data_IF_094351778431
#
_entry.id   IF_094351778431
#
_cell.length_a   1.000
_cell.length_b   1.000
_cell.length_c   1.000
_cell.angle_alpha   90.00
_cell.angle_beta   90.00
_cell.angle_gamma   90.00
#
_symmetry.space_group_name_H-M   'P 1'
#
loop_
_entity.id
_entity.type
_entity.pdbx_description
1 polymer ?
#
# COMPACT_ATOMS: atom_id res chain seq x y z
N UNK A 1 17.33 -8.38 8.34
CA UNK A 1 18.04 -8.38 7.91
C UNK A 1 19.35 -7.44 7.60
N UNK A 2 18.99 -6.88 6.69
CA UNK A 2 20.41 -5.39 6.04
C UNK A 2 21.56 -5.50 7.03
N UNK A 3 20.63 -5.19 8.45
CA UNK A 3 21.85 -5.58 9.80
C UNK A 3 22.63 -6.45 9.98
N UNK A 4 22.06 -7.37 10.17
CA UNK A 4 23.18 -9.08 10.29
C UNK A 4 24.13 -9.35 8.92
N UNK A 5 23.25 -9.02 7.92
CA UNK A 5 24.28 -9.19 6.78
C UNK A 5 25.78 -8.00 6.95
N UNK A 6 25.04 -6.69 7.17
CA UNK A 6 26.33 -5.83 7.12
C UNK A 6 27.28 -5.64 8.13
N UNK A 7 26.82 -6.95 9.16
CA UNK A 7 27.46 -6.98 10.29
C UNK A 7 28.88 -8.12 10.15
N UNK A 8 28.25 -9.36 8.88
CA UNK A 8 28.84 -10.23 8.53
C UNK A 8 29.66 -9.25 7.37
N UNK A 9 29.88 -8.00 7.06
CA UNK A 9 30.77 -7.47 6.11
C UNK A 9 30.09 -7.97 4.71
N UNK A 10 28.73 -8.30 4.44
CA UNK A 10 28.22 -8.29 3.43
C UNK A 10 27.23 -7.04 2.74
N UNK A 11 27.63 -6.59 1.80
CA UNK A 11 26.72 -5.73 1.19
C UNK A 11 25.72 -6.29 0.40
N UNK A 12 24.23 -6.52 0.73
CA UNK A 12 23.69 -6.74 -0.43
C UNK A 12 22.51 -5.47 -0.81
N UNK A 13 22.30 -5.78 -2.28
CA UNK A 13 22.02 -4.86 -3.50
C UNK A 13 20.05 -5.10 -2.19
N UNK A 14 19.29 -3.78 -2.67
CA UNK A 14 17.87 -3.68 -2.61
C UNK A 14 17.44 -5.09 -3.25
N UNK A 15 17.26 -5.43 -4.41
CA UNK A 15 16.97 -6.19 -5.28
C UNK A 15 17.27 -7.73 -4.14
N UNK A 16 18.50 -8.05 -3.78
CA UNK A 16 19.13 -9.25 -3.04
C UNK A 16 18.16 -9.25 -1.73
N UNK A 17 18.47 -8.15 -1.33
CA UNK A 17 17.43 -8.10 -0.03
C UNK A 17 16.39 -8.28 0.34
N UNK A 18 15.16 -7.82 -0.99
CA UNK A 18 13.98 -7.96 -1.10
C UNK A 18 13.71 -9.31 -1.53
N UNK A 19 14.62 -10.22 -2.37
CA UNK A 19 14.58 -11.75 -2.68
C UNK A 19 14.75 -12.31 -1.55
N UNK A 20 16.14 -12.12 -0.33
CA UNK A 20 16.22 -13.14 0.67
C UNK A 20 15.24 -12.95 1.89
N UNK A 21 14.45 -11.31 1.70
CA UNK A 21 13.23 -11.50 2.54
C UNK A 21 12.04 -12.43 2.35
N UNK A 22 12.04 -12.14 0.53
CA UNK A 22 10.44 -12.99 0.31
C UNK A 22 10.72 -14.65 1.04
N UNK A 23 12.60 -15.47 0.14
CA UNK A 23 12.62 -16.50 0.89
C UNK A 23 12.61 -17.15 2.44
N UNK A 24 12.90 -15.99 3.16
CA UNK A 24 12.11 -16.26 4.32
C UNK A 24 10.89 -16.39 4.79
N UNK A 25 10.16 -15.34 4.39
CA UNK A 25 8.88 -15.23 5.07
C UNK A 25 8.25 -16.14 4.15
N UNK A 26 8.32 -16.25 2.60
CA UNK A 26 7.26 -16.91 2.15
C UNK A 26 7.82 -18.37 1.91
N UNK A 27 9.12 -18.78 1.57
CA UNK A 27 9.44 -20.25 1.72
C UNK A 27 9.94 -20.89 3.04
N UNK A 28 10.74 -20.05 3.50
CA UNK A 28 11.16 -21.04 4.97
C UNK A 28 9.84 -21.00 6.08
N UNK A 29 9.17 -19.53 5.89
CA UNK A 29 8.16 -19.70 7.46
C UNK A 29 6.59 -19.61 6.96
N UNK A 30 6.53 -19.67 5.55
CA UNK A 30 5.31 -20.33 4.72
C UNK A 30 4.07 -19.48 4.78
N UNK A 31 4.28 -18.54 5.07
CA UNK A 31 3.47 -17.19 5.08
C UNK A 31 2.64 -17.00 3.77
N UNK A 32 1.49 -16.94 4.05
CA UNK A 32 0.69 -16.76 2.70
C UNK A 32 0.30 -15.40 2.22
N UNK A 33 1.90 -15.09 2.54
CA UNK A 33 2.07 -13.60 1.83
C UNK A 33 2.44 -13.13 0.18
N UNK A 34 2.54 -11.84 -0.27
CA UNK A 34 2.95 -11.90 -1.85
C UNK A 34 3.70 -10.84 -1.46
N UNK A 35 4.60 -10.54 -2.67
CA UNK A 35 5.78 -10.28 -2.29
C UNK A 35 6.66 -8.62 -2.19
N UNK A 36 5.25 -7.65 -2.35
CA UNK A 36 5.08 -6.24 -2.22
C UNK A 36 5.69 -5.77 -1.05
N UNK A 37 5.60 -6.22 0.08
CA UNK A 37 6.14 -5.37 0.99
C UNK A 37 7.62 -5.72 1.44
N UNK A 38 7.67 -6.97 0.89
CA UNK A 38 9.29 -6.81 1.27
C UNK A 38 10.17 -5.96 -0.06
N UNK A 39 9.71 -5.90 -1.30
CA UNK A 39 10.47 -5.00 -2.17
C UNK A 39 10.28 -3.62 -1.94
N UNK A 40 9.07 -3.27 -1.96
CA UNK A 40 8.83 -1.99 -1.03
C UNK A 40 9.34 -1.12 0.28
N UNK A 41 9.67 -2.13 1.38
CA UNK A 41 10.72 -2.04 2.06
C UNK A 41 11.99 -1.54 1.63
N UNK A 42 12.79 -2.62 0.67
CA UNK A 42 14.01 -2.73 0.49
C UNK A 42 14.34 -1.66 -0.37
N UNK A 43 13.35 -1.23 -1.50
CA UNK A 43 13.82 -0.05 -2.57
C UNK A 43 13.24 1.17 -1.83
N UNK A 44 12.48 1.18 -1.13
CA UNK A 44 12.13 2.92 -1.05
C UNK A 44 11.49 3.51 -1.92
N UNK A 45 11.13 4.83 -1.66
CA UNK A 45 10.10 6.01 -2.54
C UNK A 45 8.65 5.18 -3.29
N UNK A 46 8.09 6.10 -4.13
CA UNK A 46 7.43 5.51 -5.10
C UNK A 46 7.58 4.38 -6.25
N UNK A 47 7.04 3.13 -6.15
CA UNK A 47 7.88 2.35 -7.28
C UNK A 47 6.29 1.80 -8.05
N UNK A 48 6.42 1.52 -9.20
CA UNK A 48 5.51 0.55 -9.80
C UNK A 48 6.30 -0.91 -10.24
N UNK A 49 5.66 -2.08 -9.79
CA UNK A 49 6.25 -3.59 -9.70
C UNK A 49 5.53 -3.90 -10.35
N UNK A 50 6.12 -5.04 -11.32
CA UNK A 50 5.86 -5.87 -11.94
C UNK A 50 5.87 -7.28 -11.38
N UNK A 51 4.64 -8.05 -10.92
CA UNK A 51 5.36 -9.66 -10.65
C UNK A 51 5.29 -10.15 -11.95
N UNK A 52 6.16 -10.74 -12.76
CA UNK A 52 6.02 -11.49 -13.46
C UNK A 52 5.44 -13.23 -13.01
N UNK A 53 5.26 -14.16 -14.09
CA UNK A 53 4.38 -15.26 -13.92
C UNK A 53 5.63 -16.16 -13.74
N UNK A 54 7.06 -16.04 -14.03
CA UNK A 54 8.41 -17.11 -14.07
C UNK A 54 8.30 -16.71 -12.24
N UNK A 55 8.13 -15.73 -11.82
CA UNK A 55 8.35 -15.25 -10.14
C UNK A 55 9.77 -14.05 -9.95
N UNK A 56 10.25 -13.51 -11.37
CA UNK A 56 10.75 -12.23 -11.48
C UNK A 56 9.92 -11.45 -10.86
N UNK A 57 10.51 -10.09 -10.92
CA UNK A 57 10.09 -8.86 -10.38
C UNK A 57 10.71 -7.81 -10.94
N UNK A 58 9.80 -6.83 -11.80
CA UNK A 58 10.23 -5.73 -12.45
C UNK A 58 10.20 -4.53 -11.77
N UNK A 59 11.06 -3.65 -11.39
CA UNK A 59 10.73 -2.22 -10.62
C UNK A 59 10.85 -0.91 -11.87
N UNK A 60 10.02 0.11 -11.90
CA UNK A 60 9.68 0.74 -11.86
C UNK A 60 9.82 2.25 -11.45
N UNK A 61 10.50 3.21 -11.16
CA UNK A 61 10.67 4.08 -9.75
C UNK A 61 9.91 5.32 -10.60
N UNK A 62 8.94 5.73 -9.68
CA UNK A 62 8.02 6.55 -10.07
C UNK A 62 8.32 7.94 -9.70
N UNK A 63 8.83 8.38 -10.55
CA UNK A 63 9.70 10.38 -9.78
C UNK A 63 8.92 11.03 -10.07
N UNK A 64 8.55 12.12 -9.34
CA UNK A 64 7.52 13.33 -8.82
C UNK A 64 8.50 13.89 -8.78
N UNK A 65 7.84 15.32 -9.33
CA UNK A 65 8.36 16.97 -8.91
C UNK A 65 7.51 16.94 -7.54
N UNK A 66 9.06 17.79 -6.98
CA UNK A 66 9.25 18.62 -5.57
C UNK A 66 7.22 18.91 -5.29
N UNK A 67 7.13 19.47 -6.14
CA UNK A 67 5.44 19.83 -5.98
C UNK A 67 4.70 18.78 -5.98
N UNK A 68 4.73 17.80 -6.50
CA UNK A 68 3.94 16.80 -6.81
C UNK A 68 4.15 16.20 -5.79
N UNK A 69 5.63 15.81 -5.19
CA UNK A 69 5.47 15.53 -3.53
C UNK A 69 4.54 16.29 -2.47
N UNK A 70 4.91 17.13 -2.80
CA UNK A 70 4.40 18.30 -1.30
C UNK A 70 2.84 17.87 -1.63
N UNK A 71 2.16 17.99 -2.81
CA UNK A 71 0.65 17.93 -2.84
C UNK A 71 0.21 16.07 -2.24
N UNK A 72 0.96 15.45 -2.39
CA UNK A 72 0.91 14.46 -1.82
C UNK A 72 1.01 14.18 -0.01
N UNK A 73 1.98 14.51 0.55
CA UNK A 73 2.20 15.35 1.69
C UNK A 73 0.90 15.32 2.24
N UNK A 74 0.22 16.77 1.74
CA UNK A 74 -0.44 17.79 2.38
C UNK A 74 -2.20 17.18 1.93
N UNK A 75 -2.07 15.60 0.83
CA UNK A 75 -3.59 15.34 0.41
C UNK A 75 -3.73 14.22 0.91
N UNK A 76 -2.71 13.61 1.19
CA UNK A 76 -2.70 12.10 2.00
C UNK A 76 -2.78 12.26 3.30
N UNK A 77 -4.03 11.55 3.63
CA UNK A 77 -4.27 11.36 5.38
C UNK A 77 -3.90 10.11 5.63
N UNK A 78 -3.79 9.43 7.01
CA UNK A 78 -3.66 8.33 7.84
C UNK A 78 -4.21 8.03 8.71
N UNK A 79 -5.22 7.04 8.73
CA UNK A 79 -5.85 7.26 10.26
C UNK A 79 -5.72 5.74 10.85
N UNK A 80 -5.21 5.19 12.36
CA UNK A 80 -5.62 3.84 12.73
C UNK A 80 -6.66 3.60 13.10
N UNK A 81 -7.50 2.38 12.40
CA UNK A 81 -8.49 2.17 12.89
C UNK A 81 -9.08 1.10 14.07
N UNK A 82 -8.54 1.49 14.66
CA UNK A 82 -8.22 0.23 16.41
C UNK A 82 -8.78 -1.02 15.88
N UNK A 83 -8.67 -1.53 15.16
CA UNK A 83 -8.91 -2.90 14.65
C UNK A 83 -7.31 -3.74 14.36
N UNK A 84 -7.33 -4.48 14.60
CA UNK A 84 -5.86 -5.62 14.34
C UNK A 84 -6.26 -6.94 14.18
N UNK A 85 -6.09 -7.53 12.76
CA UNK A 85 -6.51 -8.87 12.76
C UNK A 85 -5.41 -9.75 11.94
N UNK A 86 -5.66 -10.99 11.95
CA UNK A 86 -4.36 -11.85 11.26
C UNK A 86 -4.34 -11.68 10.05
N UNK A 87 -3.24 -10.74 9.90
CA UNK A 87 -3.46 -10.79 8.04
C UNK A 87 -3.31 -12.65 6.92
N UNK A 88 -2.41 -13.29 7.86
CA UNK A 88 -2.74 -14.95 7.43
C UNK A 88 -4.07 -15.38 6.85
N UNK A 89 -4.90 -15.11 7.65
CA UNK A 89 -6.24 -15.52 7.44
C UNK A 89 -6.86 -15.23 6.30
N UNK A 90 -6.94 -13.41 6.01
CA UNK A 90 -7.30 -13.12 5.04
C UNK A 90 -7.14 -13.01 3.63
N UNK A 91 -5.11 -13.37 3.98
CA UNK A 91 -4.79 -13.79 2.53
C UNK A 91 -5.16 -14.97 2.02
N UNK A 92 -4.84 -15.74 3.11
CA UNK A 92 -5.46 -17.54 2.68
C UNK A 92 -6.88 -17.52 1.86
N UNK A 93 -7.40 -17.28 2.45
CA UNK A 93 -9.11 -16.48 1.71
C UNK A 93 -8.66 -15.90 0.60
N UNK A 94 -8.37 -14.92 0.28
CA UNK A 94 -7.89 -14.70 -0.95
C UNK A 94 -7.41 -15.15 -2.13
N UNK A 95 -6.78 -16.32 -1.49
CA UNK A 95 -5.71 -17.55 -2.48
C UNK A 95 -6.55 -17.92 -2.96
N UNK A 96 -7.25 -18.56 -1.84
CA UNK A 96 -8.26 -19.65 -2.23
C UNK A 96 -9.46 -19.44 -3.14
N UNK A 97 -9.65 -17.81 -3.44
CA UNK A 97 -10.82 -17.41 -4.22
C UNK A 97 -10.63 -16.40 -5.10
N UNK A 98 -9.27 -17.10 -5.55
CA UNK A 98 -8.43 -16.09 -6.87
C UNK A 98 -9.10 -16.74 -8.31
N UNK A 99 -9.03 -17.78 -8.09
CA UNK A 99 -9.52 -17.99 -9.65
C UNK A 99 -11.09 -17.55 -9.95
N UNK A 100 -11.56 -17.73 -8.85
CA UNK A 100 -13.25 -17.41 -8.79
C UNK A 100 -13.17 -15.77 -9.11
N UNK A 101 -12.53 -15.01 -8.50
CA UNK A 101 -12.27 -13.87 -8.76
C UNK A 101 -11.36 -13.22 -9.72
N UNK A 102 -11.19 -13.99 -10.67
CA UNK A 102 -10.18 -13.73 -11.65
C UNK A 102 -10.37 -11.67 -12.40
N UNK A 103 -11.83 -12.00 -12.76
CA UNK A 103 -11.84 -10.24 -13.05
C UNK A 103 -11.77 -9.17 -12.60
N UNK A 104 -11.84 -9.40 -11.31
CA UNK A 104 -11.89 -8.38 -10.20
C UNK A 104 -10.25 -7.90 -10.05
N UNK A 105 -9.57 -8.87 -9.88
CA UNK A 105 -7.71 -8.68 -10.11
C UNK A 105 -7.24 -8.64 -10.82
N UNK A 106 -7.62 -8.65 -12.77
CA UNK A 106 -7.39 -8.44 -13.69
C UNK A 106 -8.06 -6.85 -13.75
N UNK A 107 -8.93 -6.07 -13.16
CA UNK A 107 -9.56 -4.73 -13.45
C UNK A 107 -8.38 -4.02 -12.30
N UNK A 108 -8.19 -4.76 -11.20
CA UNK A 108 -7.24 -4.03 -10.52
C UNK A 108 -5.87 -3.82 -10.82
N UNK A 109 -5.02 -4.82 -11.99
CA UNK A 109 -4.02 -4.64 -12.32
C UNK A 109 -3.90 -3.86 -13.56
N UNK A 110 -5.16 -3.66 -14.37
CA UNK A 110 -5.10 -2.72 -15.11
C UNK A 110 -5.52 -1.29 -14.58
N UNK A 111 -5.93 -1.44 -13.25
CA UNK A 111 -5.80 0.35 -12.70
C UNK A 111 -4.49 0.61 -12.06
N UNK A 112 -4.02 -0.31 -11.87
CA UNK A 112 -2.87 0.22 -11.36
C UNK A 112 -1.55 0.47 -12.47
N UNK A 113 -1.48 -0.19 -13.51
CA UNK A 113 -1.05 0.77 -14.69
C UNK A 113 -1.46 1.91 -15.05
N UNK A 114 -2.66 2.46 -15.23
CA UNK A 114 -3.69 3.50 -15.22
C UNK A 114 -3.28 4.53 -14.08
N UNK A 115 -3.35 3.96 -13.03
CA UNK A 115 -2.87 4.92 -12.30
C UNK A 115 -0.90 5.11 -12.18
N UNK A 116 -0.14 4.42 -12.81
CA UNK A 116 1.36 4.71 -13.00
C UNK A 116 1.21 5.59 -14.05
N UNK A 117 0.51 5.07 -15.77
CA UNK A 117 0.66 6.36 -16.30
C UNK A 117 -0.37 8.45 -16.16
N UNK A 118 -0.97 8.01 -15.22
CA UNK A 118 -1.19 9.07 -14.48
C UNK A 118 -0.47 9.97 -14.28
N UNK A 119 0.33 8.82 -13.27
CA UNK A 119 1.75 9.59 -12.19
C UNK A 119 2.72 10.21 -13.28
N UNK A 120 3.35 9.00 -14.24
CA UNK A 120 4.01 9.56 -14.89
C UNK A 120 4.06 10.67 -15.95
N UNK A 121 2.07 11.08 -16.60
CA UNK A 121 2.03 12.23 -17.63
C UNK A 121 1.71 13.63 -16.92
N UNK A 122 0.80 13.72 -16.00
CA UNK A 122 0.02 14.46 -15.24
C UNK A 122 0.18 14.72 -13.91
N UNK A 123 1.38 14.01 -12.73
CA UNK A 123 1.70 14.00 -11.66
C UNK A 123 0.80 13.61 -10.66
N UNK A 124 0.61 14.06 -9.54
CA UNK A 124 -0.65 13.81 -8.66
C UNK A 124 -1.70 14.80 -8.66
N UNK A 125 -2.80 14.14 -8.92
CA UNK A 125 -3.85 15.27 -9.40
C UNK A 125 -4.60 14.41 -8.28
N UNK A 126 -6.27 15.01 -8.36
CA UNK A 126 -7.87 14.19 -7.85
C UNK A 126 -7.79 13.28 -8.26
N UNK A 127 -7.40 12.79 -9.41
CA UNK A 127 -8.23 11.67 -10.02
C UNK A 127 -7.48 10.83 -9.03
N UNK A 128 -6.23 10.97 -8.73
CA UNK A 128 -5.47 9.85 -7.57
C UNK A 128 -6.86 9.15 -6.47
N UNK A 129 -7.24 9.98 -6.11
CA UNK A 129 -8.30 9.76 -5.04
C UNK A 129 -9.14 8.76 -5.86
N UNK A 130 -10.06 9.34 -6.86
CA UNK A 130 -10.93 8.49 -7.42
C UNK A 130 -10.47 6.83 -7.60
N UNK A 131 -8.88 6.56 -8.05
CA UNK A 131 -8.23 5.20 -8.19
C UNK A 131 -8.59 4.65 -6.82
N UNK A 132 -8.05 4.78 -5.90
CA UNK A 132 -8.06 4.53 -4.76
C UNK A 132 -9.40 4.06 -4.33
N UNK A 133 -10.47 4.89 -4.34
CA UNK A 133 -11.68 4.97 -4.49
C UNK A 133 -12.27 3.43 -5.30
N UNK A 134 -12.09 3.53 -6.24
CA UNK A 134 -12.53 2.30 -7.20
C UNK A 134 -11.89 0.78 -6.94
N UNK A 135 -10.62 1.08 -6.77
CA UNK A 135 -9.58 -0.05 -6.10
C UNK A 135 -9.86 -0.47 -4.94
N UNK A 136 -10.14 0.46 -4.16
CA UNK A 136 -10.94 0.18 -2.48
C UNK A 136 -12.08 -0.76 -3.09
N UNK A 137 -13.07 -0.23 -4.07
CA UNK A 137 -14.73 -0.97 -3.73
C UNK A 137 -14.36 -2.37 -4.46
N UNK A 138 -13.37 -2.45 -5.73
CA UNK A 138 -13.08 -3.77 -6.28
C UNK A 138 -12.14 -4.56 -5.39
N UNK A 139 -11.37 -4.32 -4.32
CA UNK A 139 -10.57 -5.11 -3.31
C UNK A 139 -12.00 -5.76 -2.01
N UNK A 140 -12.53 -4.72 -1.93
CA UNK A 140 -13.31 -5.06 -1.23
C UNK A 140 -13.85 -6.79 -1.66
N UNK A 141 -14.61 -7.10 -2.46
CA UNK A 141 -15.97 -7.48 -3.09
C UNK A 141 -14.73 -8.95 -3.04
N UNK A 142 -13.30 -9.37 -3.28
CA UNK A 142 -12.55 -10.27 -3.23
C UNK A 142 -13.21 -11.21 -2.38
N UNK A 143 -13.26 -10.44 -0.84
CA UNK A 143 -13.70 -11.09 0.33
C UNK A 143 -14.16 -10.85 1.17
N UNK A 144 -15.09 -11.25 2.08
CA UNK A 144 -16.00 -10.69 2.92
C UNK A 144 -15.23 -10.02 4.42
N UNK A 145 -14.16 -10.84 4.40
CA UNK A 145 -12.92 -10.62 5.81
C UNK A 145 -12.41 -9.36 5.65
N UNK A 146 -11.96 -8.95 3.87
CA UNK A 146 -11.08 -7.70 4.10
C UNK A 146 -12.11 -6.43 4.55
N UNK A 147 -13.00 -5.89 4.28
CA UNK A 147 -13.79 -4.78 5.29
C UNK A 147 -15.24 -5.44 6.53
N UNK A 148 -15.26 -4.77 7.47
CA UNK A 148 -16.00 -4.93 8.12
C UNK A 148 -17.03 -3.38 8.30
N UNK A 149 -17.91 -3.74 9.36
CA UNK A 149 -19.09 -2.45 9.56
C UNK A 149 -18.44 -1.21 10.17
N UNK A 150 -17.61 -1.46 10.65
CA UNK A 150 -16.73 -0.75 11.39
C UNK A 150 -15.97 0.44 10.25
N UNK A 151 -15.11 -0.22 9.68
CA UNK A 151 -14.34 0.24 8.31
C UNK A 151 -15.03 0.84 7.21
N UNK A 152 -16.29 0.05 6.93
CA UNK A 152 -16.72 0.92 6.31
C UNK A 152 -17.91 1.94 6.66
N UNK A 153 -18.25 1.98 7.80
CA UNK A 153 -18.60 3.30 8.63
C UNK A 153 -17.51 4.64 8.19
N UNK A 154 -16.29 4.32 8.86
CA UNK A 154 -15.29 5.17 8.73
C UNK A 154 -15.37 5.34 7.39
N UNK A 155 -14.90 5.10 6.45
CA UNK A 155 -14.77 4.97 4.84
C UNK A 155 -16.04 5.74 4.57
N UNK A 156 -17.31 5.53 4.55
CA UNK A 156 -18.48 6.31 4.10
C UNK A 156 -18.75 7.54 4.91
N UNK A 157 -18.26 7.67 6.10
CA UNK A 157 -18.37 8.68 6.72
C UNK A 157 -16.64 10.15 6.09
N UNK A 158 -15.48 9.14 5.91
CA UNK A 158 -14.42 10.31 5.24
C UNK A 158 -14.67 10.47 3.84
N UNK A 159 -16.23 9.70 3.32
CA UNK A 159 -16.40 10.42 1.65
C UNK A 159 -17.71 11.58 2.37
N UNK A 160 -18.38 11.28 2.42
CA UNK A 160 -19.55 12.58 3.39
C UNK A 160 -18.74 13.86 3.70
N UNK A 161 -17.92 13.47 4.60
CA UNK A 161 -16.81 14.85 4.44
C UNK A 161 -15.96 15.29 3.50
N UNK A 162 -16.17 14.43 2.38
CA UNK A 162 -15.06 15.51 1.14
C UNK A 162 -13.69 14.76 0.70
N UNK A 163 -13.49 13.53 1.76
CA UNK A 163 -12.58 12.94 1.19
C UNK A 163 -13.27 12.47 -0.14
N UNK A 164 -12.08 12.62 -1.33
CA UNK A 164 -12.34 11.85 -2.80
C UNK A 164 -12.40 10.37 -2.53
N UNK A 165 -11.58 9.50 -1.58
CA UNK A 165 -11.32 8.21 -2.02
C UNK A 165 -10.34 7.86 -1.07
N UNK A 166 -9.60 6.39 -1.22
CA UNK A 166 -9.36 5.85 -0.17
C UNK A 166 -9.00 4.29 0.04
N UNK A 167 -8.19 3.66 0.52
CA UNK A 167 -7.79 2.31 0.64
C UNK A 167 -7.34 1.58 2.51
N UNK A 168 -8.16 0.94 2.83
CA UNK A 168 -7.41 0.16 3.58
C UNK A 168 -6.15 -0.44 3.37
N UNK A 169 -4.87 -0.08 4.18
CA UNK A 169 -3.71 -0.03 3.76
C UNK A 169 -3.40 -1.54 4.27
N UNK A 170 -2.37 -2.95 3.55
CA UNK A 170 -2.25 -4.11 3.85
C UNK A 170 -3.32 -5.48 3.47
N UNK A 171 -3.52 -6.44 4.04
CA UNK A 171 -4.08 -7.22 3.78
C UNK A 171 -5.88 -6.88 4.00
N UNK A 172 -6.29 -6.25 4.70
CA UNK A 172 -7.71 -5.93 4.94
C UNK A 172 -7.83 -6.00 6.68
N UNK A 173 -9.14 -6.17 6.72
CA UNK A 173 -9.66 -6.31 8.40
C UNK A 173 -9.17 -5.28 9.23
N UNK A 174 -8.33 -4.43 8.90
CA UNK A 174 -7.87 -3.29 10.15
C UNK A 174 -6.69 -2.80 9.74
N UNK A 175 -6.04 -2.21 10.72
CA UNK A 175 -4.78 -1.59 10.60
C UNK A 175 -4.77 0.23 9.77
N UNK A 176 -4.37 0.57 9.14
CA UNK A 176 -4.54 2.14 8.88
C UNK A 176 -5.49 2.17 7.54
N UNK A 177 -5.84 3.09 7.26
CA UNK A 177 -6.85 3.91 6.12
C UNK A 177 -6.23 4.84 5.61
N UNK A 178 -6.15 4.77 4.50
CA UNK A 178 -5.32 5.85 3.71
C UNK A 178 -6.08 6.58 2.97
N UNK A 179 -6.71 7.96 2.84
CA UNK A 179 -7.67 8.94 3.14
C UNK A 179 -6.98 9.55 1.42
N UNK A 180 -7.60 9.88 0.30
CA UNK A 180 -7.19 11.61 -0.18
C UNK A 180 -8.18 12.28 0.01
N UNK A 181 -7.94 13.85 0.52
CA UNK A 181 -8.53 14.54 1.02
C UNK A 181 -8.21 16.21 0.58
N UNK A 182 -8.48 16.94 -0.09
CA UNK A 182 -8.40 18.09 -0.55
C UNK A 182 -8.25 18.72 0.82
N UNK A 183 -7.25 19.75 1.18
CA UNK A 183 -6.47 20.89 2.66
C UNK A 183 -7.84 21.49 3.56
N UNK A 184 -8.42 21.81 3.05
CA UNK A 184 -9.73 22.71 3.44
C UNK A 184 -10.98 21.76 3.81
N UNK A 185 -11.23 20.64 3.40
CA UNK A 185 -12.08 19.50 4.07
C UNK A 185 -11.51 18.37 5.34
N UNK A 186 -9.86 18.53 5.69
CA UNK A 186 -9.40 17.60 6.26
C UNK A 186 -9.83 17.83 7.66
N UNK A 187 -10.02 19.05 8.62
CA UNK A 187 -10.78 19.30 9.71
C UNK A 187 -11.75 18.37 9.72
N UNK A 188 -12.55 18.75 9.08
CA UNK A 188 -13.94 17.74 8.99
C UNK A 188 -13.80 16.43 8.80
N UNK A 189 -13.32 16.03 8.57
CA UNK A 189 -12.62 14.77 7.76
C UNK A 189 -11.78 14.04 9.55
N UNK A 190 -11.11 15.01 10.08
CA UNK A 190 -10.77 14.29 11.49
C UNK A 190 -11.59 14.48 12.62
N UNK A 191 -12.25 15.51 12.45
CA UNK A 191 -13.57 15.69 13.67
C UNK A 191 -14.87 14.49 13.58
N UNK A 192 -15.23 14.09 12.38
CA UNK A 192 -16.36 13.14 11.98
C UNK A 192 -15.34 11.59 11.98
N UNK A 193 -14.70 11.39 11.75
CA UNK A 193 -13.84 10.44 12.30
C UNK A 193 -13.44 9.79 13.36
N UNK A 194 -13.00 10.66 13.92
CA UNK A 194 -12.30 10.63 15.17
C UNK A 194 -11.51 9.74 15.47
N UNK A 195 -10.12 9.47 15.05
CA UNK A 195 -9.88 8.81 14.91
C UNK A 195 -7.92 8.93 14.64
N UNK A 196 -7.72 8.57 15.61
CA UNK A 196 -5.74 9.04 15.70
C UNK A 196 -5.32 9.31 14.19
N UNK A 197 -4.99 10.12 13.72
CA UNK A 197 -4.56 10.65 12.45
C UNK A 197 -2.85 10.25 12.66
N UNK A 198 -2.15 9.21 11.47
CA UNK A 198 -0.57 9.03 11.85
C UNK A 198 -0.09 9.89 10.81
N UNK A 199 0.62 10.72 11.47
CA UNK A 199 1.62 11.83 10.42
C UNK A 199 2.84 10.81 9.72
N UNK A 200 2.90 11.01 8.31
CA UNK A 200 3.92 9.85 7.39
C UNK A 200 4.42 10.76 6.10
N UNK A 201 6.02 10.52 5.63
CA UNK A 201 6.37 10.65 4.86
C UNK A 201 6.61 10.02 3.88
N UNK A 202 6.39 9.87 2.35
CA UNK A 202 7.37 9.12 1.56
C UNK A 202 8.86 9.15 1.50
N UNK A 203 9.40 8.06 2.05
CA UNK A 203 10.62 7.97 2.34
C UNK A 203 11.42 7.45 1.19
N UNK A 204 12.48 8.11 0.41
CA UNK A 204 13.06 7.67 -1.07
C UNK A 204 13.78 6.74 -0.81
N UNK A 205 14.69 6.13 0.34
CA UNK A 205 15.14 5.48 0.08
C UNK A 205 14.80 4.59 1.08
N UNK A 206 15.06 3.14 0.59
CA UNK A 206 14.88 1.66 1.19
C UNK A 206 15.77 1.32 2.66
N UNK A 207 15.90 0.02 3.27
CA UNK A 207 16.09 -0.53 4.29
C UNK A 207 17.95 0.01 3.93
N UNK A 208 18.42 0.86 5.08
CA UNK A 208 19.97 1.26 5.12
C UNK A 208 20.48 0.71 5.90
N UNK A 209 21.45 0.64 6.55
CA UNK A 209 22.17 0.72 8.05
C UNK A 209 22.36 2.35 7.79
N UNK A 210 22.08 2.62 9.01
CA UNK A 210 22.06 4.43 9.60
C UNK A 210 23.27 4.31 10.36
N UNK A 211 23.43 3.32 11.20
CA UNK A 211 24.89 3.16 12.18
C UNK A 211 25.95 1.58 11.65
N UNK A 212 27.19 2.14 12.29
CA UNK A 212 27.83 0.93 12.29
C UNK A 212 29.08 1.50 13.29
N UNK A 213 29.36 0.77 14.71
CA UNK A 213 30.11 0.81 15.58
C UNK A 213 31.28 0.23 14.94
#
# INVERSE_FOLDING_TARGET
>A
MNALYSYLGITLSARELAEKACEIEIRKLKHPIGKQDQYAAAFGGLNFFNFNKDGTVDRTPVTLSERDKRKMDRKLMMFYTGVTRKADNILKEQREKTEKKRDILDFMKEQAFEMHKLLLKDGFTSDFGKYLNEGWLKKKSLTDEISNGKIDSIYSKALRCGATGGKLLGAGGGGFILLYCDEEKQDLVREEIGLREIDFHLVQQGSRVVYFA
#
